data_IF_072297638691
#
_entry.id   IF_072297638691
#
_cell.length_a   1.000
_cell.length_b   1.000
_cell.length_c   1.000
_cell.angle_alpha   90.00
_cell.angle_beta   90.00
_cell.angle_gamma   90.00
#
_symmetry.space_group_name_H-M   'P 1'
#
loop_
_entity.id
_entity.type
_entity.pdbx_description
1 polymer ?
#
# COMPACT_ATOMS: atom_id res chain seq x y z
N UNK A 1 3.96 5.12 -12.23
CA UNK A 1 4.11 6.40 -12.13
C UNK A 1 3.30 6.71 -10.97
N UNK A 2 3.72 7.74 -9.95
CA UNK A 2 2.85 7.82 -8.90
C UNK A 2 2.76 9.74 -8.98
N UNK A 3 1.62 10.32 -7.92
CA UNK A 3 2.20 11.58 -7.84
C UNK A 3 2.96 11.83 -6.59
N UNK A 4 3.91 13.33 -6.38
CA UNK A 4 4.10 14.00 -6.03
C UNK A 4 3.69 13.09 -3.95
N UNK A 5 2.15 13.44 -3.91
CA UNK A 5 1.75 13.23 -2.78
C UNK A 5 1.94 11.52 -1.92
N UNK A 6 2.89 10.73 -3.20
CA UNK A 6 2.76 9.24 -2.82
C UNK A 6 4.23 9.70 -2.38
N UNK A 7 4.91 10.27 -2.89
CA UNK A 7 6.15 10.55 -2.26
C UNK A 7 6.88 10.37 -0.65
N UNK A 8 5.48 11.01 -0.37
CA UNK A 8 5.81 11.38 0.78
C UNK A 8 5.74 10.11 1.83
N UNK A 9 5.09 8.67 1.58
CA UNK A 9 5.03 7.59 2.37
C UNK A 9 5.61 6.55 1.76
N UNK A 10 5.90 6.46 0.29
CA UNK A 10 7.23 5.86 0.52
C UNK A 10 8.57 5.88 -0.84
N UNK A 11 9.66 5.48 -0.46
CA UNK A 11 10.63 5.63 -1.47
C UNK A 11 10.57 5.05 -2.27
N UNK A 12 10.79 5.57 -3.71
CA UNK A 12 10.87 4.68 -4.74
C UNK A 12 11.66 3.10 -5.08
N UNK A 13 12.50 2.95 -4.44
CA UNK A 13 13.31 1.55 -4.26
C UNK A 13 11.92 0.83 -3.60
N UNK A 14 11.24 1.67 -2.41
CA UNK A 14 10.22 0.71 -1.76
C UNK A 14 9.16 0.29 -3.13
N UNK A 15 8.95 1.20 -3.62
CA UNK A 15 7.82 0.66 -4.53
C UNK A 15 7.86 -0.13 -5.81
N UNK A 16 8.99 0.01 -6.42
CA UNK A 16 9.97 -1.16 -7.18
C UNK A 16 9.62 -2.74 -6.38
N UNK A 17 9.95 -2.66 -5.38
CA UNK A 17 9.97 -3.96 -3.76
C UNK A 17 8.36 -4.27 -4.67
N UNK A 18 7.90 -3.64 -3.35
CA UNK A 18 6.54 -4.05 -3.43
C UNK A 18 5.32 -4.61 -4.58
N UNK A 19 5.69 -3.83 -5.80
CA UNK A 19 4.91 -3.95 -7.22
C UNK A 19 5.70 -5.66 -7.84
N UNK A 20 6.89 -5.67 -7.61
CA UNK A 20 7.68 -7.27 -7.97
C UNK A 20 6.99 -8.21 -6.83
N UNK A 21 6.94 -7.53 -5.44
CA UNK A 21 6.27 -9.30 -4.51
C UNK A 21 4.67 -9.11 -4.73
N UNK A 22 4.38 -8.25 -5.33
CA UNK A 22 2.94 -8.33 -5.87
C UNK A 22 2.90 -9.48 -7.12
N UNK A 23 3.45 -9.20 -8.09
CA UNK A 23 3.63 -10.00 -9.06
C UNK A 23 4.05 -11.22 -9.19
N UNK A 24 4.99 -11.87 -7.94
CA UNK A 24 5.34 -13.06 -7.64
C UNK A 24 3.66 -13.86 -7.21
N UNK A 25 3.19 -13.31 -5.75
CA UNK A 25 1.85 -13.90 -5.81
C UNK A 25 0.95 -13.18 -6.15
N UNK A 26 0.45 -13.10 -7.47
CA UNK A 26 -0.43 -12.65 -8.10
C UNK A 26 -0.25 -14.14 -9.05
N UNK A 27 1.34 -14.18 -9.52
CA UNK A 27 1.36 -15.53 -10.24
C UNK A 27 1.26 -16.79 -9.61
N UNK A 28 1.40 -16.59 -8.11
CA UNK A 28 0.75 -18.23 -7.23
C UNK A 28 -0.75 -18.26 -7.62
N UNK A 29 -1.38 -17.07 -7.57
CA UNK A 29 -2.79 -16.99 -7.32
C UNK A 29 -3.52 -17.66 -8.64
N UNK A 30 -2.56 -17.33 -9.50
CA UNK A 30 -3.35 -18.24 -11.14
C UNK A 30 -3.61 -19.47 -11.11
N UNK A 31 -2.72 -20.11 -9.70
CA UNK A 31 -3.60 -21.79 -9.54
C UNK A 31 -4.53 -21.95 -8.99
N UNK A 32 -5.29 -20.68 -8.05
CA UNK A 32 -6.09 -21.26 -7.01
C UNK A 32 -7.20 -19.80 -7.17
N UNK A 33 -7.48 -19.33 -7.82
CA UNK A 33 -8.12 -17.92 -7.51
C UNK A 33 -9.61 -18.30 -8.13
N UNK A 34 -10.69 -18.82 -6.94
CA UNK A 34 -11.30 -18.15 -6.59
C UNK A 34 -11.77 -17.55 -5.93
N UNK A 35 -12.75 -16.53 -6.06
CA UNK A 35 -13.12 -15.36 -5.08
C UNK A 35 -13.67 -16.06 -3.57
N UNK A 36 -12.48 -15.48 -2.61
CA UNK A 36 -13.14 -16.05 -1.19
C UNK A 36 -12.06 -17.39 -0.61
N UNK A 37 -11.10 -18.03 -1.52
CA UNK A 37 -10.44 -19.30 -1.13
C UNK A 37 -9.16 -19.19 -1.96
N UNK A 38 -8.65 -18.07 -1.81
CA UNK A 38 -7.19 -18.95 -2.27
C UNK A 38 -6.82 -18.22 -1.25
N UNK A 39 -5.99 -18.76 -0.31
CA UNK A 39 -5.30 -18.56 1.09
C UNK A 39 -3.64 -17.89 0.53
N UNK A 40 -3.89 -16.92 0.20
CA UNK A 40 -2.56 -16.00 0.36
C UNK A 40 -2.90 -16.17 2.12
N UNK A 41 -1.90 -15.51 2.90
CA UNK A 41 -2.02 -15.40 4.76
C UNK A 41 -2.66 -14.09 4.42
N UNK A 42 -3.57 -14.08 4.57
CA UNK A 42 -4.26 -12.74 4.71
C UNK A 42 -3.70 -12.48 6.74
N UNK A 43 -2.71 -11.79 6.55
CA UNK A 43 -2.23 -11.45 8.11
C UNK A 43 -3.92 -11.08 8.05
N UNK A 44 -4.67 -11.47 9.30
CA UNK A 44 -6.01 -11.21 9.24
C UNK A 44 -6.23 -9.48 9.91
N UNK A 45 -6.62 -8.56 9.67
CA UNK A 45 -6.55 -7.22 10.34
C UNK A 45 -7.09 -7.50 11.75
N UNK A 46 -7.02 -8.30 12.30
CA UNK A 46 -6.86 -8.47 13.82
C UNK A 46 -5.70 -9.19 14.04
N UNK A 47 -4.48 -9.38 13.36
CA UNK A 47 -3.19 -9.71 13.68
C UNK A 47 -2.10 -8.90 12.95
N UNK A 48 -2.82 -7.74 12.34
CA UNK A 48 -2.04 -6.45 11.77
C UNK A 48 -1.90 -5.33 12.97
N UNK A 49 -1.62 -5.68 14.37
CA UNK A 49 -1.52 -4.70 14.89
C UNK A 49 -0.02 -4.15 15.32
N UNK A 50 0.77 -3.82 13.74
CA UNK A 50 2.27 -3.55 13.93
C UNK A 50 1.81 -1.64 14.70
N UNK A 51 3.11 -1.76 15.84
CA UNK A 51 3.09 -0.43 16.32
C UNK A 51 2.72 0.70 15.34
N UNK A 52 2.27 2.44 15.82
CA UNK A 52 1.77 3.14 15.30
C UNK A 52 3.72 4.16 15.58
N UNK A 53 4.63 3.30 14.65
CA UNK A 53 5.67 4.25 14.17
C UNK A 53 5.32 5.36 13.80
N UNK A 54 4.74 6.66 14.01
CA UNK A 54 3.87 8.26 13.73
C UNK A 54 5.09 9.09 14.10
N UNK A 55 5.95 9.71 13.05
CA UNK A 55 6.52 10.69 13.21
C UNK A 55 5.57 12.38 13.21
N UNK A 56 5.62 13.45 13.59
CA UNK A 56 5.20 14.64 13.23
C UNK A 56 6.09 15.63 12.54
N UNK A 57 5.03 16.15 11.20
CA UNK A 57 5.56 17.23 10.85
C UNK A 57 5.53 18.91 11.28
N UNK A 58 6.20 19.97 10.78
CA UNK A 58 6.44 20.77 11.45
C UNK A 58 5.29 21.31 11.68
N UNK A 59 3.82 21.72 11.28
CA UNK A 59 2.57 21.52 11.24
C UNK A 59 1.75 20.39 12.41
N UNK A 60 2.69 19.63 13.12
CA UNK A 60 2.32 19.14 13.96
C UNK A 60 1.38 17.54 13.82
N UNK A 61 1.41 17.45 12.35
CA UNK A 61 0.39 16.33 11.27
C UNK A 61 0.86 14.99 11.71
N UNK A 62 0.43 13.79 11.77
CA UNK A 62 0.91 12.75 11.98
C UNK A 62 1.39 12.71 10.14
N UNK A 63 2.97 12.25 10.35
CA UNK A 63 3.70 11.69 9.19
C UNK A 63 4.16 10.64 9.34
N UNK A 64 4.10 9.82 8.20
CA UNK A 64 4.92 8.73 8.14
C UNK A 64 5.74 7.85 7.14
N UNK A 65 6.09 7.35 7.18
CA UNK A 65 6.59 6.03 6.19
C UNK A 65 6.30 5.07 5.96
N UNK A 66 6.29 4.39 4.87
CA UNK A 66 5.94 2.80 5.08
C UNK A 66 7.43 2.43 4.51
N UNK A 67 7.58 0.99 5.03
CA UNK A 67 8.88 0.00 4.75
C UNK A 67 8.33 -1.53 4.21
N UNK A 68 9.09 -1.76 3.63
CA UNK A 68 8.72 -3.34 3.27
C UNK A 68 8.21 -4.45 4.50
N UNK A 69 9.09 -3.88 5.35
CA UNK A 69 8.22 -5.17 6.45
C UNK A 69 6.21 -4.57 6.65
N UNK A 70 6.04 -3.23 6.27
CA UNK A 70 4.18 -2.99 6.95
C UNK A 70 3.53 -2.78 5.84
N UNK A 71 3.94 -4.48 4.71
CA UNK A 71 3.51 -4.30 3.31
C UNK A 71 2.06 -5.62 3.59
N UNK A 72 1.17 -5.32 2.95
CA UNK A 72 0.43 -6.24 3.14
C UNK A 72 -0.29 -6.27 1.77
N UNK A 73 -0.17 -7.85 1.00
CA UNK A 73 -0.87 -7.99 0.14
C UNK A 73 -2.35 -8.45 0.26
N UNK A 74 -3.13 -7.73 -0.34
CA UNK A 74 -4.49 -7.86 -0.02
C UNK A 74 -5.18 -7.69 -1.73
N UNK A 75 -4.85 -6.99 -2.08
CA UNK A 75 -5.23 -6.48 -4.09
C UNK A 75 -4.78 -6.94 -4.82
N UNK A 76 -4.61 -8.47 -5.09
CA UNK A 76 -4.04 -9.15 -5.78
C UNK A 76 -4.66 -9.07 -7.64
N UNK A 77 -5.52 -8.12 -7.35
CA UNK A 77 -6.38 -7.59 -8.61
C UNK A 77 -5.80 -6.55 -9.45
N UNK A 78 -5.68 -5.44 -8.10
CA UNK A 78 -5.11 -4.11 -8.82
C UNK A 78 -3.57 -4.12 -7.96
N UNK A 79 -2.90 -3.53 -8.81
CA UNK A 79 -1.12 -3.39 -8.06
C UNK A 79 -1.05 -1.45 -7.89
N UNK A 80 -2.33 -0.67 -8.26
CA UNK A 80 -2.73 0.43 -7.64
C UNK A 80 -3.14 0.78 -6.66
N UNK A 81 -4.01 -0.01 -6.53
CA UNK A 81 -4.83 -0.10 -5.14
C UNK A 81 -4.10 -0.83 -3.61
N UNK A 82 -3.29 -2.06 -4.40
CA UNK A 82 -2.52 -2.64 -2.95
C UNK A 82 -0.92 -1.57 -2.82
N UNK A 83 -0.72 -0.34 -3.75
CA UNK A 83 0.47 0.12 -3.07
C UNK A 83 -0.12 1.29 -2.48
N UNK A 84 -0.85 1.70 -2.84
CA UNK A 84 -1.86 2.71 -1.89
C UNK A 84 -2.08 2.11 -0.83
N UNK A 85 -2.91 1.09 -0.58
CA UNK A 85 -3.17 0.29 0.82
C UNK A 85 -1.80 0.46 1.90
N UNK A 86 -0.71 0.15 1.10
CA UNK A 86 0.74 -0.58 1.69
C UNK A 86 1.19 0.64 2.06
N UNK A 87 1.09 2.00 1.25
CA UNK A 87 1.74 3.02 2.16
C UNK A 87 1.02 3.71 2.86
N UNK A 88 -0.46 3.75 3.09
CA UNK A 88 -1.33 4.62 4.02
C UNK A 88 -1.31 4.04 5.18
N UNK A 89 -0.64 2.87 5.51
CA UNK A 89 -0.81 2.23 6.29
C UNK A 89 -0.03 0.64 6.63
N UNK A 90 -0.41 -0.10 5.30
CA UNK A 90 -0.48 -2.00 4.92
C UNK A 90 -1.08 -2.45 6.30
N UNK A 91 -0.08 -3.24 7.28
CA UNK A 91 0.28 -4.00 8.59
C UNK A 91 -0.54 -3.38 9.80
N UNK A 92 -0.38 -1.94 9.34
CA UNK A 92 -0.93 -0.39 10.53
C UNK A 92 -2.11 -0.87 10.52
N UNK A 93 -3.29 -1.10 10.10
CA UNK A 93 -4.63 -1.13 9.91
C UNK A 93 -5.33 0.20 10.42
N UNK A 94 -5.44 0.32 11.65
CA UNK A 94 -5.69 1.68 11.86
C UNK A 94 -5.55 2.90 11.63
N UNK A 95 -3.89 2.71 10.93
CA UNK A 95 -2.99 4.02 10.44
C UNK A 95 -4.61 4.45 8.64
N UNK A 96 -4.55 3.42 8.14
CA UNK A 96 -4.56 2.71 6.48
C UNK A 96 -6.36 3.75 7.07
N UNK A 97 -6.82 3.01 8.22
CA UNK A 97 -8.43 3.25 8.62
C UNK A 97 -8.52 4.75 8.44
N UNK A 98 -7.58 5.34 9.92
CA UNK A 98 -7.82 6.61 10.30
C UNK A 98 -7.52 7.84 9.07
N UNK A 99 -6.76 7.73 8.16
CA UNK A 99 -5.51 8.17 6.95
C UNK A 99 -6.82 8.60 6.24
N UNK A 100 -8.11 7.52 6.08
CA UNK A 100 -8.60 7.25 4.73
C UNK A 100 -10.14 8.06 5.08
N UNK A 101 -10.39 7.99 6.97
CA UNK A 101 -11.71 8.57 7.20
C UNK A 101 -11.42 10.07 7.20
N UNK A 102 -10.33 10.31 7.48
CA UNK A 102 -10.24 11.95 7.31
C UNK A 102 -10.88 13.18 6.33
N UNK A 103 -11.39 13.46 6.85
CA UNK A 103 -12.52 14.58 6.01
C UNK A 103 -11.88 16.10 5.90
N UNK A 104 -11.88 17.22 5.03
CA UNK A 104 -11.58 17.96 5.09
C UNK A 104 -12.11 19.62 6.39
N UNK A 105 -10.97 19.87 6.54
CA UNK A 105 -10.44 20.35 5.64
C UNK A 105 -9.13 19.67 6.26
N UNK A 106 -9.21 18.62 7.30
CA UNK A 106 -8.07 17.98 7.96
C UNK A 106 -7.39 16.66 6.92
N UNK A 107 -7.68 16.67 5.80
CA UNK A 107 -7.70 15.45 5.01
C UNK A 107 -6.18 16.00 5.00
N UNK A 108 -6.05 17.29 3.91
CA UNK A 108 -4.98 17.49 3.41
C UNK A 108 -3.19 17.74 4.32
N UNK A 109 -3.62 17.94 5.27
CA UNK A 109 -2.96 17.78 6.89
C UNK A 109 -2.21 16.62 7.00
N UNK A 110 -2.98 15.39 6.54
CA UNK A 110 -2.92 14.10 7.03
C UNK A 110 -2.89 12.98 5.99
N UNK A 111 -3.11 13.79 4.83
CA UNK A 111 -2.76 12.89 3.75
C UNK A 111 -3.04 13.96 2.44
N UNK A 112 -2.45 13.92 1.52
CA UNK A 112 -2.29 14.56 -0.08
C UNK A 112 -3.31 13.77 -0.60
N UNK A 113 -3.33 14.33 -2.52
CA UNK A 113 -4.05 13.89 -3.23
C UNK A 113 -3.17 12.63 -4.26
N UNK A 114 -3.37 11.14 -4.03
CA UNK A 114 -2.65 10.68 -4.23
C UNK A 114 -3.15 9.95 -5.82
N UNK A 115 -2.48 10.29 -6.81
CA UNK A 115 -2.56 9.07 -8.65
C UNK A 115 -1.48 8.25 -8.88
N UNK A 116 -1.77 7.02 -8.95
CA UNK A 116 -0.85 5.96 -8.81
C UNK A 116 -1.27 5.30 -10.36
N UNK A 117 -0.33 5.28 -11.31
CA UNK A 117 -0.77 4.89 -12.42
C UNK A 117 0.46 3.45 -12.61
N UNK A 118 0.31 2.37 -13.12
CA UNK A 118 0.77 1.28 -13.28
C UNK A 118 0.77 1.01 -14.91
N UNK A 119 1.43 0.68 -15.67
CA UNK A 119 1.94 0.16 -17.00
C UNK A 119 2.95 -1.14 -16.57
N UNK A 120 2.35 -2.43 -16.98
CA UNK A 120 2.69 -3.98 -17.53
C UNK A 120 2.97 -3.79 -18.88
N UNK A 121 4.43 -4.01 -18.89
CA UNK A 121 5.18 -4.35 -20.32
C UNK A 121 4.87 -5.56 -20.65
N UNK A 122 4.78 -6.10 -21.82
CA UNK A 122 4.74 -7.75 -22.18
C UNK A 122 6.43 -7.64 -22.44
N UNK A 123 6.82 -8.88 -22.12
CA UNK A 123 8.07 -9.07 -22.63
C UNK A 123 8.10 -10.39 -23.63
N UNK A 124 7.77 -9.00 -25.15
CA UNK A 124 8.26 -10.09 -26.33
C UNK A 124 10.25 -10.15 -26.05
N UNK A 125 10.33 -11.57 -26.50
CA UNK A 125 11.22 -11.75 -26.88
C UNK A 125 11.75 -12.94 -27.51
N UNK A 126 11.95 -13.20 -28.96
CA UNK A 126 11.73 -13.98 -30.21
C UNK A 126 12.45 -15.59 -29.30
#
# INVERSE_FOLDING_TARGET
MPSDGFGDYAATEHVVYLIAEWLENRKQQGRFAIYGQGAVKNTTPEEASAELDLDFDDDGFAAWRTVPQNFVIEDVDNAAVHLLKSALGGNRRNLFVASTMMGQPLSRSIRDDVAIQILFFQQDFV
#
